data_IF_611501799906
#
_entry.id   IF_611501799906
#
_cell.length_a   1.000
_cell.length_b   1.000
_cell.length_c   1.000
_cell.angle_alpha   90.00
_cell.angle_beta   90.00
_cell.angle_gamma   90.00
#
_symmetry.space_group_name_H-M   'P 1'
#
loop_
_entity.id
_entity.type
_entity.pdbx_description
1 polymer ?
#
# COMPACT_ATOMS: atom_id res chain seq x y z
N UNK A 1 -25.65 1.90 -18.49
CA UNK A 1 -24.40 2.40 -18.31
C UNK A 1 -24.38 2.56 -16.23
N UNK A 2 -23.39 1.54 -16.16
CA UNK A 2 -23.02 1.40 -14.40
C UNK A 2 -21.72 1.44 -14.45
N UNK A 3 -22.35 2.90 -13.38
CA UNK A 3 -21.11 3.35 -12.64
C UNK A 3 -21.18 3.13 -11.28
N UNK A 4 -20.59 2.94 -10.00
CA UNK A 4 -19.88 3.24 -8.97
C UNK A 4 -18.63 3.46 -8.32
N UNK A 5 -18.83 3.63 -7.27
CA UNK A 5 -17.87 4.23 -6.36
C UNK A 5 -17.38 2.74 -5.37
N UNK A 6 -16.44 2.73 -5.03
CA UNK A 6 -15.98 1.75 -4.29
C UNK A 6 -15.13 2.29 -3.46
N UNK A 7 -15.03 2.35 -2.35
CA UNK A 7 -14.45 3.30 -0.54
C UNK A 7 -13.76 2.07 -0.15
N UNK A 8 -12.20 1.88 0.50
CA UNK A 8 -11.84 0.79 1.01
C UNK A 8 -10.53 1.22 1.67
N UNK A 9 -10.02 0.50 2.86
CA UNK A 9 -8.62 0.41 3.63
C UNK A 9 -7.57 -0.11 2.94
N UNK A 10 -6.13 0.57 2.79
CA UNK A 10 -5.33 -0.24 2.49
C UNK A 10 -4.06 -0.26 3.20
N UNK A 11 -3.08 -1.17 3.50
CA UNK A 11 -2.07 -0.92 4.13
C UNK A 11 -0.72 -1.68 2.81
N UNK A 12 0.42 -0.70 3.16
CA UNK A 12 1.64 -1.17 2.46
C UNK A 12 2.62 -1.96 3.30
N UNK A 13 3.71 -2.76 2.71
CA UNK A 13 4.84 -2.76 3.21
C UNK A 13 6.31 -1.73 2.80
N UNK A 14 6.89 -1.53 3.94
CA UNK A 14 7.95 -0.35 3.61
C UNK A 14 9.10 -0.94 3.58
N UNK A 15 9.77 -1.03 2.15
CA UNK A 15 11.49 -1.55 2.60
C UNK A 15 12.25 -0.11 2.63
N UNK A 16 12.89 0.38 4.07
CA UNK A 16 13.52 1.50 4.07
C UNK A 16 14.97 1.41 4.68
N UNK A 17 16.11 1.69 3.76
CA UNK A 17 17.21 1.50 3.78
C UNK A 17 17.70 2.56 5.19
N UNK A 18 18.57 2.14 5.75
CA UNK A 18 18.99 2.97 7.29
C UNK A 18 20.23 4.49 7.07
N UNK A 19 21.40 4.40 6.82
CA UNK A 19 22.67 5.07 6.08
C UNK A 19 22.37 5.80 4.84
N UNK A 20 22.31 7.02 4.84
CA UNK A 20 21.58 8.13 4.22
C UNK A 20 20.54 8.29 3.98
N UNK A 21 19.69 7.74 4.35
CA UNK A 21 18.23 7.75 3.95
C UNK A 21 17.55 7.60 5.34
N UNK A 22 17.72 7.44 6.36
CA UNK A 22 17.49 7.72 8.22
C UNK A 22 18.20 8.14 9.11
N UNK A 23 19.25 7.78 8.85
CA UNK A 23 20.61 8.18 9.30
C UNK A 23 21.59 8.88 8.63
N UNK A 24 21.94 10.06 9.32
CA UNK A 24 22.75 10.88 8.36
C UNK A 24 24.33 9.25 7.67
N UNK A 25 24.66 9.34 6.40
CA UNK A 25 25.83 8.52 6.40
C UNK A 25 27.09 9.42 6.48
N UNK A 26 28.12 8.57 7.29
CA UNK A 26 29.23 9.82 7.81
C UNK A 26 30.64 9.11 7.22
N UNK A 27 30.39 8.15 6.25
CA UNK A 27 31.26 7.89 4.99
C UNK A 27 31.69 6.37 5.16
N UNK A 28 31.88 5.66 5.96
CA UNK A 28 32.19 4.54 6.02
C UNK A 28 31.28 4.02 7.63
N UNK A 29 31.52 2.73 7.46
CA UNK A 29 30.25 1.38 8.42
C UNK A 29 30.67 2.09 9.92
N UNK A 30 31.79 1.84 9.98
CA UNK A 30 32.35 1.90 11.50
C UNK A 30 31.85 3.29 12.00
N UNK A 31 32.01 4.30 11.72
CA UNK A 31 31.67 6.30 11.95
C UNK A 31 30.11 5.89 11.83
N UNK A 32 29.50 5.43 11.02
CA UNK A 32 27.89 4.90 11.62
C UNK A 32 27.56 4.08 12.15
N UNK A 33 28.48 2.86 12.48
CA UNK A 33 27.62 2.57 13.79
C UNK A 33 27.95 2.70 15.40
N UNK A 34 29.67 3.17 15.40
CA UNK A 34 30.17 3.71 16.31
C UNK A 34 29.89 5.00 17.06
N UNK A 35 29.77 5.92 16.01
CA UNK A 35 29.71 7.50 16.43
C UNK A 35 28.15 7.82 16.76
N UNK A 36 27.94 9.00 17.32
CA UNK A 36 26.28 9.18 17.41
C UNK A 36 25.33 9.70 16.53
N UNK A 37 24.33 8.58 15.83
CA UNK A 37 23.29 8.92 15.38
C UNK A 37 22.82 10.19 15.09
N UNK A 38 23.12 10.74 13.52
CA UNK A 38 22.35 11.94 13.02
C UNK A 38 21.21 11.51 12.70
N UNK A 39 19.76 12.01 12.50
CA UNK A 39 18.67 11.53 12.15
C UNK A 39 18.22 12.77 11.21
N UNK A 40 17.87 12.15 9.86
CA UNK A 40 17.96 13.17 8.41
C UNK A 40 16.30 13.68 9.05
N UNK A 41 16.10 15.06 8.40
CA UNK A 41 14.66 15.78 8.16
C UNK A 41 13.77 15.33 7.60
N UNK A 42 12.56 15.22 7.94
CA UNK A 42 11.00 14.61 7.91
C UNK A 42 11.21 12.91 8.69
N UNK A 43 12.04 12.59 8.76
CA UNK A 43 12.13 11.18 8.84
C UNK A 43 11.26 10.57 9.89
N UNK A 44 10.98 11.25 11.25
CA UNK A 44 10.00 10.74 11.90
C UNK A 44 8.85 10.79 11.74
N UNK A 45 8.38 11.86 11.21
CA UNK A 45 7.25 12.46 10.25
C UNK A 45 6.56 11.57 9.56
N UNK A 46 7.41 10.68 8.76
CA UNK A 46 7.37 10.22 8.05
C UNK A 46 7.32 8.38 8.86
N UNK A 47 7.79 7.97 9.70
CA UNK A 47 7.69 7.26 10.68
C UNK A 47 6.47 6.91 10.95
N UNK A 48 6.14 8.27 11.92
CA UNK A 48 4.93 8.45 12.48
C UNK A 48 3.37 8.51 11.79
N UNK A 49 3.98 8.65 10.71
CA UNK A 49 2.67 8.60 9.33
C UNK A 49 2.28 7.03 9.09
N UNK A 50 3.51 6.31 8.62
CA UNK A 50 3.31 5.43 8.31
C UNK A 50 3.23 4.37 9.61
N UNK A 51 3.37 4.75 10.53
CA UNK A 51 2.69 3.51 11.57
C UNK A 51 1.23 4.00 11.85
N UNK A 52 1.22 5.12 12.25
CA UNK A 52 -0.57 5.50 12.00
C UNK A 52 -1.08 5.03 11.61
N UNK A 53 -0.56 4.45 9.77
CA UNK A 53 -1.54 3.87 9.01
C UNK A 53 -1.52 2.05 8.97
N UNK A 54 -0.69 1.54 10.03
CA UNK A 54 -0.50 0.66 10.14
C UNK A 54 0.49 -0.01 9.06
N UNK A 55 1.26 0.31 8.50
CA UNK A 55 1.89 -0.02 7.51
C UNK A 55 2.95 -0.73 8.68
N UNK A 56 3.70 -1.93 7.50
CA UNK A 56 4.85 -2.81 7.99
C UNK A 56 5.53 -2.09 7.66
N UNK A 57 6.44 -1.63 8.60
CA UNK A 57 8.31 -1.56 8.18
C UNK A 57 8.99 -2.30 8.41
N UNK A 58 10.40 -2.18 7.41
CA UNK A 58 10.74 -2.95 7.44
C UNK A 58 12.56 -2.54 6.80
N UNK A 59 13.52 -2.66 7.94
CA UNK A 59 14.29 -1.70 7.75
C UNK A 59 15.65 -2.70 7.05
N UNK A 60 16.30 -2.51 6.00
CA UNK A 60 17.17 -2.79 5.33
C UNK A 60 18.71 -1.74 5.25
N UNK A 61 19.82 -2.53 5.96
CA UNK A 61 20.74 -1.99 5.49
C UNK A 61 22.10 -3.10 5.51
N UNK A 62 23.36 -2.18 4.70
CA UNK A 62 24.85 -3.21 5.03
C UNK A 62 25.38 -3.48 5.88
N UNK A 63 24.97 -2.26 6.87
CA UNK A 63 25.47 -3.07 8.51
C UNK A 63 25.72 -4.10 8.69
N UNK A 64 26.58 -4.93 9.39
CA UNK A 64 27.42 -6.34 9.37
C UNK A 64 26.13 -6.61 10.59
N UNK A 65 25.63 -7.79 10.67
CA UNK A 65 24.43 -8.81 11.54
C UNK A 65 25.42 -8.47 13.05
N UNK A 66 27.10 -8.48 13.16
CA UNK A 66 27.70 -8.37 14.40
C UNK A 66 27.78 -6.60 15.16
N UNK A 67 27.14 -6.24 14.53
CA UNK A 67 26.64 -4.57 14.90
C UNK A 67 25.27 -4.48 15.27
N UNK A 68 24.42 -5.54 15.38
CA UNK A 68 22.82 -5.45 15.50
C UNK A 68 22.51 -4.51 16.85
N UNK A 69 23.48 -4.80 17.96
CA UNK A 69 22.91 -4.49 18.92
C UNK A 69 22.61 -2.87 19.27
N UNK A 70 24.55 -2.56 18.23
CA UNK A 70 24.54 -1.34 18.53
C UNK A 70 23.55 -0.65 17.59
N UNK A 71 22.93 -0.99 16.13
CA UNK A 71 22.22 -0.21 15.24
C UNK A 71 21.05 -0.59 16.23
N UNK A 72 20.19 -1.43 16.73
CA UNK A 72 18.87 -1.25 17.49
C UNK A 72 18.88 -0.41 18.65
N UNK A 73 20.18 0.08 19.39
CA UNK A 73 20.63 0.95 20.38
C UNK A 73 19.96 2.45 19.81
N UNK A 74 20.95 2.47 18.84
CA UNK A 74 20.69 3.60 17.85
C UNK A 74 19.23 4.29 17.31
N UNK A 75 18.87 2.95 16.41
CA UNK A 75 17.11 3.53 16.45
C UNK A 75 16.41 3.71 17.38
N UNK A 76 16.41 2.94 18.61
CA UNK A 76 15.38 2.88 19.91
C UNK A 76 16.02 4.82 20.26
N UNK A 77 17.09 5.07 20.22
CA UNK A 77 17.86 5.83 21.20
C UNK A 77 16.82 7.46 20.25
N UNK A 78 16.94 7.14 19.11
CA UNK A 78 15.98 8.01 18.39
C UNK A 78 14.27 8.05 17.81
N UNK A 79 13.71 7.07 18.66
CA UNK A 79 12.19 6.45 18.31
C UNK A 79 11.81 6.51 17.31
N UNK A 80 12.81 5.48 16.50
CA UNK A 80 12.41 4.68 15.08
C UNK A 80 11.79 3.78 15.74
N UNK A 81 10.10 3.56 15.19
CA UNK A 81 9.55 2.41 15.09
C UNK A 81 9.92 1.49 13.69
N UNK A 82 9.71 0.17 13.97
CA UNK A 82 9.48 -0.54 13.05
C UNK A 82 9.58 -2.18 13.22
N UNK A 83 9.42 -2.60 12.06
CA UNK A 83 8.96 -4.35 12.29
C UNK A 83 9.96 -5.57 12.67
N UNK A 84 10.80 -5.05 11.19
CA UNK A 84 11.59 -6.04 11.40
C UNK A 84 13.00 -5.20 10.67
N UNK A 85 14.38 -5.34 10.97
CA UNK A 85 15.36 -5.40 10.78
C UNK A 85 16.21 -6.72 9.93
N UNK A 86 16.52 -6.36 8.66
CA UNK A 86 17.60 -6.99 7.74
C UNK A 86 18.57 -6.35 7.72
N UNK A 87 20.16 -6.93 7.78
CA UNK A 87 21.48 -6.80 8.39
C UNK A 87 21.98 -7.76 7.32
N UNK A 88 23.46 -6.84 6.81
CA UNK A 88 23.91 -7.38 5.55
C UNK A 88 24.05 -7.76 4.80
N UNK A 89 23.33 -6.59 4.04
CA UNK A 89 23.04 -6.66 2.04
C UNK A 89 24.03 -6.36 1.67
N UNK A 90 24.65 -6.41 0.41
CA UNK A 90 25.69 -6.33 -0.10
C UNK A 90 25.73 -5.13 -0.39
N UNK A 91 27.03 -4.28 -0.85
CA UNK A 91 27.06 -2.74 -1.29
C UNK A 91 26.64 -3.16 -3.27
N UNK A 92 25.06 -2.66 -3.51
CA UNK A 92 25.12 -2.71 -4.95
C UNK A 92 24.03 -2.64 -4.92
N UNK A 93 22.97 -2.41 -6.52
CA UNK A 93 21.75 -2.41 -6.67
C UNK A 93 20.59 -3.65 -5.85
N UNK A 94 19.75 -2.88 -5.12
CA UNK A 94 18.27 -3.56 -4.90
C UNK A 94 17.34 -3.80 -5.64
N UNK A 95 17.44 -5.11 -5.90
CA UNK A 95 16.51 -5.65 -6.99
C UNK A 95 15.05 -5.98 -6.10
N UNK A 96 14.20 -5.74 -6.42
CA UNK A 96 12.71 -6.30 -6.14
C UNK A 96 12.13 -6.84 -7.18
N UNK A 97 11.80 -8.22 -6.99
CA UNK A 97 11.03 -8.86 -8.10
C UNK A 97 9.44 -9.15 -7.08
N UNK A 98 8.16 -8.84 -7.72
CA UNK A 98 6.82 -8.83 -7.49
C UNK A 98 6.11 -9.36 -9.01
N UNK A 99 5.22 -9.79 -8.47
CA UNK A 99 4.08 -9.71 -9.65
C UNK A 99 3.42 -8.73 -9.62
N UNK A 100 2.27 -8.28 -10.97
CA UNK A 100 1.60 -7.23 -11.29
C UNK A 100 0.34 -7.96 -10.40
N UNK A 101 -0.73 -6.95 -10.37
CA UNK A 101 -2.05 -6.99 -10.17
C UNK A 101 -2.56 -8.32 -11.05
N UNK A 102 -3.72 -9.00 -10.84
CA UNK A 102 -4.38 -9.80 -11.66
C UNK A 102 -5.12 -9.37 -12.90
N UNK A 103 -4.95 -7.89 -13.39
CA UNK A 103 -5.58 -7.75 -14.05
C UNK A 103 -4.35 -7.36 -15.30
N UNK A 104 -2.84 -8.06 -14.80
CA UNK A 104 -1.26 -7.82 -15.39
C UNK A 104 -0.78 -6.44 -15.88
N UNK A 105 -1.75 -5.30 -14.89
CA UNK A 105 -1.18 -3.81 -15.37
C UNK A 105 -1.21 -3.09 -14.04
N UNK A 106 -1.66 -3.03 -12.67
CA UNK A 106 -1.37 -2.51 -11.57
C UNK A 106 0.36 -2.93 -11.76
N UNK A 107 0.91 -2.21 -11.18
CA UNK A 107 2.43 -2.13 -10.43
C UNK A 107 2.13 -2.78 -8.96
N UNK A 108 2.48 -3.47 -8.28
CA UNK A 108 2.67 -4.02 -6.79
C UNK A 108 3.70 -3.44 -6.09
N UNK A 109 4.69 -3.10 -6.74
CA UNK A 109 6.31 -2.36 -6.25
C UNK A 109 6.64 -1.04 -6.64
N UNK A 110 6.61 0.02 -5.77
CA UNK A 110 7.77 1.39 -5.98
C UNK A 110 8.98 1.41 -5.60
N UNK A 111 9.42 2.05 -6.04
CA UNK A 111 10.93 2.36 -5.73
C UNK A 111 11.11 4.06 -5.30
N UNK A 112 11.58 4.60 -4.52
CA UNK A 112 11.99 6.11 -4.29
C UNK A 112 13.43 6.12 -3.57
N UNK A 113 14.03 6.87 -4.70
CA UNK A 113 15.74 6.93 -4.70
C UNK A 113 15.98 8.39 -4.10
N UNK A 114 15.99 8.54 -2.91
CA UNK A 114 16.64 10.02 -1.65
C UNK A 114 17.69 10.49 -2.44
N UNK A 115 18.22 11.24 -2.29
CA UNK A 115 19.29 11.63 -2.36
C UNK A 115 19.80 11.60 -1.13
N UNK A 116 21.18 10.98 -0.77
CA UNK A 116 21.86 10.49 0.52
C UNK A 116 22.09 11.95 1.02
N UNK A 117 21.74 11.79 2.39
CA UNK A 117 21.77 12.65 3.55
C UNK A 117 20.68 13.67 3.24
N UNK A 118 19.91 13.70 2.47
CA UNK A 118 18.60 14.66 2.51
C UNK A 118 17.58 14.21 3.11
N UNK A 119 17.08 13.18 3.74
CA UNK A 119 15.75 13.18 4.53
C UNK A 119 14.59 12.76 3.59
N UNK A 120 13.90 12.90 4.34
CA UNK A 120 12.44 12.66 3.77
C UNK A 120 11.05 13.89 3.90
N UNK A 121 11.73 14.86 3.85
CA UNK A 121 11.02 16.07 3.92
C UNK A 121 9.73 16.08 2.49
N UNK A 122 10.60 15.40 1.61
CA UNK A 122 9.82 15.41 -0.03
C UNK A 122 9.77 14.16 -0.55
N UNK A 123 9.33 13.20 0.74
CA UNK A 123 8.94 11.58 0.36
C UNK A 123 7.04 11.96 0.52
N UNK A 124 6.48 11.82 -0.84
CA UNK A 124 5.18 11.54 -0.89
C UNK A 124 5.20 9.98 -1.54
N UNK A 125 4.43 9.47 -0.87
CA UNK A 125 4.10 8.02 -2.06
C UNK A 125 2.68 8.55 -2.78
N UNK A 126 3.06 9.73 -3.82
CA UNK A 126 1.57 10.13 -4.80
C UNK A 126 2.01 8.40 -5.74
N UNK A 127 0.39 8.11 -5.48
CA UNK A 127 0.12 7.51 -6.32
C UNK A 127 -0.64 8.41 -7.87
N UNK A 128 -0.32 9.72 -7.61
CA UNK A 128 -0.55 11.01 -8.93
C UNK A 128 0.27 10.51 -10.19
N UNK A 129 1.42 9.60 -10.00
CA UNK A 129 1.87 9.25 -11.20
C UNK A 129 1.63 7.68 -11.98
N UNK A 130 0.65 7.28 -10.97
CA UNK A 130 -0.09 5.71 -11.57
C UNK A 130 -1.15 6.55 -12.30
N UNK A 131 -1.49 5.69 -13.30
CA UNK A 131 -2.50 6.08 -14.73
C UNK A 131 -3.99 5.52 -13.70
N UNK A 132 -4.66 6.90 -13.51
CA UNK A 132 -5.97 6.96 -12.57
C UNK A 132 -6.75 6.35 -13.34
N UNK A 133 -6.60 5.74 -14.32
CA UNK A 133 -7.42 4.43 -14.99
C UNK A 133 -7.16 3.38 -15.51
N UNK A 134 -7.84 2.39 -15.38
CA UNK A 134 -7.08 0.57 -15.60
C UNK A 134 -8.27 0.42 -16.43
N UNK A 135 -8.14 -0.32 -17.84
CA UNK A 135 -8.70 -1.25 -18.62
C UNK A 135 -9.17 -1.99 -17.50
N UNK A 136 -10.44 -2.93 -17.78
CA UNK A 136 -10.77 -4.24 -16.87
C UNK A 136 -11.27 -4.97 -18.43
N UNK A 137 -11.90 -6.24 -18.04
CA UNK A 137 -12.71 -7.01 -18.77
C UNK A 137 -13.98 -6.61 -18.93
N UNK A 138 -14.66 -6.18 -17.94
CA UNK A 138 -15.45 -5.89 -17.67
C UNK A 138 -16.21 -4.46 -17.87
N UNK A 139 -15.41 -3.30 -18.42
CA UNK A 139 -15.19 -2.34 -17.71
C UNK A 139 -13.91 -1.69 -17.68
N UNK A 140 -14.00 -0.85 -16.74
CA UNK A 140 -12.99 0.16 -16.24
C UNK A 140 -12.91 0.34 -14.82
N UNK A 141 -11.99 0.45 -14.24
CA UNK A 141 -11.83 1.77 -13.05
C UNK A 141 -11.22 3.00 -12.98
N UNK A 142 -11.32 3.69 -12.23
CA UNK A 142 -10.35 4.70 -12.15
C UNK A 142 -10.90 5.74 -11.11
N UNK A 143 -9.60 5.91 -10.46
CA UNK A 143 -9.01 5.64 -9.40
C UNK A 143 -9.36 7.23 -8.93
N UNK A 144 -9.92 7.74 -8.02
CA UNK A 144 -10.95 8.81 -7.69
C UNK A 144 -9.78 9.50 -6.63
N UNK A 145 -9.59 8.86 -5.78
CA UNK A 145 -9.17 9.67 -4.21
C UNK A 145 -8.38 8.28 -3.25
N UNK A 146 -6.88 8.75 -3.09
CA UNK A 146 -6.27 7.74 -2.17
C UNK A 146 -5.67 8.61 -1.27
N UNK A 147 -5.77 8.08 0.17
CA UNK A 147 -5.52 8.13 1.37
C UNK A 147 -4.95 7.53 2.70
N UNK A 148 -4.37 8.12 3.64
CA UNK A 148 -4.31 7.73 4.68
C UNK A 148 -5.63 6.21 4.77
N UNK A 149 -6.24 6.70 5.20
CA UNK A 149 -7.88 6.57 5.90
C UNK A 149 -8.32 5.58 4.97
N UNK A 150 -8.97 5.58 3.41
CA UNK A 150 -9.44 5.20 2.74
C UNK A 150 -8.90 5.09 0.70
N UNK A 151 -9.55 4.52 -0.08
CA UNK A 151 -9.34 4.52 -1.74
C UNK A 151 -11.01 4.65 -1.74
N UNK A 152 -11.01 5.78 -2.86
CA UNK A 152 -11.63 5.91 -3.62
C UNK A 152 -12.14 5.46 -5.25
N UNK A 153 -12.71 4.41 -5.65
CA UNK A 153 -12.67 4.26 -6.99
C UNK A 153 -14.28 4.05 -7.92
N UNK A 154 -14.36 5.03 -9.00
CA UNK A 154 -14.96 4.82 -9.66
C UNK A 154 -14.91 3.83 -10.44
N UNK A 155 -15.92 2.86 -10.91
CA UNK A 155 -16.20 1.84 -11.60
C UNK A 155 -17.12 1.99 -13.04
N UNK A 156 -16.38 1.54 -13.83
CA UNK A 156 -17.88 1.62 -15.26
C UNK A 156 -17.57 -0.15 -15.39
N UNK A 157 -19.11 -0.53 -15.26
CA UNK A 157 -19.49 -2.03 -15.63
C UNK A 157 -19.98 -2.08 -16.79
N UNK A 158 -19.62 -2.82 -18.01
CA UNK A 158 -20.36 -2.64 -19.31
C UNK A 158 -22.00 -3.90 -18.62
N UNK A 159 -22.82 -3.87 -19.57
CA UNK A 159 -24.37 -4.56 -19.32
C UNK A 159 -23.92 -6.01 -19.12
N UNK A 160 -24.32 -6.90 -18.91
CA UNK A 160 -23.97 -8.26 -18.89
C UNK A 160 -22.29 -8.53 -17.96
N UNK A 161 -21.68 -8.06 -17.86
CA UNK A 161 -20.16 -8.32 -18.14
C UNK A 161 -19.64 -8.34 -16.16
N UNK A 162 -19.43 -9.49 -15.89
CA UNK A 162 -18.96 -9.46 -14.25
C UNK A 162 -17.14 -9.27 -13.71
N UNK A 163 -17.51 -9.09 -12.66
CA UNK A 163 -16.32 -9.28 -11.76
C UNK A 163 -16.03 -10.52 -11.42
N UNK A 164 -14.72 -10.71 -11.15
CA UNK A 164 -14.67 -12.12 -10.28
C UNK A 164 -15.44 -12.51 -8.81
N UNK A 165 -15.45 -13.55 -8.57
CA UNK A 165 -16.24 -13.75 -7.36
C UNK A 165 -14.99 -13.29 -6.19
N UNK A 166 -14.95 -12.92 -5.23
CA UNK A 166 -13.79 -12.08 -4.26
C UNK A 166 -14.11 -12.11 -2.80
N UNK A 167 -13.46 -12.14 -1.74
CA UNK A 167 -13.70 -11.78 -0.69
C UNK A 167 -12.51 -10.64 -0.26
N UNK A 168 -12.52 -10.21 1.40
CA UNK A 168 -11.11 -9.49 1.50
C UNK A 168 -11.46 -10.27 2.99
N UNK A 169 -10.17 -10.14 3.69
CA UNK A 169 -9.79 -10.72 4.84
C UNK A 169 -9.68 -9.03 6.21
N UNK A 170 -9.61 -8.40 5.44
CA UNK A 170 -9.15 -7.25 6.10
C UNK A 170 -10.01 -5.89 5.57
N UNK A 171 -10.33 -5.63 4.26
CA UNK A 171 -10.99 -4.71 3.31
C UNK A 171 -12.63 -4.62 4.09
N UNK A 172 -13.13 -3.78 4.30
CA UNK A 172 -14.66 -3.12 4.16
C UNK A 172 -14.38 -2.49 2.91
N UNK A 173 -15.65 -2.28 2.20
CA UNK A 173 -16.02 -1.83 0.58
C UNK A 173 -17.54 -1.41 1.19
N UNK A 174 -17.72 0.32 0.91
CA UNK A 174 -18.99 0.62 0.51
C UNK A 174 -19.53 0.78 -0.89
N UNK A 175 -20.17 0.34 -1.72
CA UNK A 175 -20.46 0.81 -3.33
C UNK A 175 -21.58 1.45 -3.36
N UNK A 176 -21.64 2.25 -4.06
CA UNK A 176 -22.58 3.40 -4.22
C UNK A 176 -22.61 3.54 -5.58
N UNK A 177 -24.21 3.28 -6.02
CA UNK A 177 -24.62 3.13 -7.84
C UNK A 177 -24.53 4.09 -7.89
N UNK A 178 -23.84 5.14 -8.84
CA UNK A 178 -24.31 6.14 -9.59
C UNK A 178 -25.22 6.68 -10.88
N UNK A 179 -24.80 5.14 -11.21
CA UNK A 179 -26.35 5.32 -12.62
C UNK A 179 -26.06 4.10 -12.53
N UNK A 180 -27.48 3.79 -13.47
CA UNK A 180 -27.37 1.90 -13.85
C UNK A 180 -28.23 1.19 -12.85
N UNK A 181 -28.06 0.12 -12.91
CA UNK A 181 -28.41 -1.32 -12.19
C UNK A 181 -26.94 -2.15 -11.86
N UNK A 182 -27.31 -2.37 -10.62
CA UNK A 182 -25.74 -3.08 -10.19
C UNK A 182 -26.19 -4.34 -9.45
N UNK A 183 -26.20 -5.75 -10.19
CA UNK A 183 -26.71 -7.04 -9.60
C UNK A 183 -25.44 -7.52 -8.81
N UNK A 184 -25.58 -7.58 -7.21
CA UNK A 184 -24.49 -7.95 -6.42
C UNK A 184 -24.61 -9.51 -5.71
N UNK A 185 -23.44 -10.11 -5.94
CA UNK A 185 -24.41 -11.84 -5.42
C UNK A 185 -23.36 -11.54 -4.60
N UNK A 186 -24.02 -12.08 -3.01
CA UNK A 186 -23.17 -11.97 -1.69
C UNK A 186 -23.50 -13.24 -0.86
N UNK A 187 -23.09 -13.58 0.05
CA UNK A 187 -23.06 -14.66 0.94
C UNK A 187 -21.86 -15.13 1.45
N UNK A 188 -21.30 -16.31 2.59
CA UNK A 188 -20.56 -16.71 2.84
C UNK A 188 -20.23 -18.18 2.36
N UNK A 189 -20.62 -18.68 1.57
CA UNK A 189 -20.32 -19.62 1.04
C UNK A 189 -20.50 -19.88 -0.42
N UNK A 190 -19.76 -19.67 -1.62
CA UNK A 190 -19.96 -19.79 -2.78
C UNK A 190 -20.87 -20.24 -3.54
N UNK A 191 -21.34 -21.51 -3.10
CA UNK A 191 -22.03 -22.45 -3.56
C UNK A 191 -23.75 -22.13 -3.82
N UNK A 192 -23.31 -20.85 -2.16
CA UNK A 192 -25.66 -20.24 -1.97
C UNK A 192 -25.18 -19.08 -1.68
N UNK A 193 -24.99 -18.28 -2.92
CA UNK A 193 -24.73 -16.88 -2.88
C UNK A 193 -26.30 -16.35 -3.15
N UNK A 194 -26.91 -15.46 -2.80
CA UNK A 194 -27.78 -14.62 -2.94
C UNK A 194 -27.53 -13.49 -3.39
N UNK A 195 -28.46 -12.70 -4.46
CA UNK A 195 -28.64 -11.65 -5.15
C UNK A 195 -29.57 -10.93 -4.89
N UNK A 196 -29.37 -8.99 -5.12
CA UNK A 196 -29.70 -8.15 -5.16
C UNK A 196 -29.72 -7.05 -6.03
N UNK A 197 -30.10 -6.41 -6.65
CA UNK A 197 -29.91 -5.49 -8.06
C UNK A 197 -30.27 -4.36 -7.39
N UNK A 198 -29.18 -3.16 -7.42
CA UNK A 198 -29.21 -2.04 -6.31
C UNK A 198 -29.39 -1.04 -7.60
N UNK A 199 -29.85 0.10 -7.52
CA UNK A 199 -30.25 1.15 -8.52
C UNK A 199 -29.51 2.45 -8.05
N UNK A 200 -29.61 3.39 -8.84
CA UNK A 200 -29.15 4.79 -8.59
C UNK A 200 -29.64 4.91 -7.43
N UNK A 201 -28.62 5.72 -6.46
CA UNK A 201 -28.71 5.98 -5.48
C UNK A 201 -28.34 5.07 -4.63
N UNK A 202 -28.61 3.86 -4.33
CA UNK A 202 -28.83 2.81 -3.53
C UNK A 202 -27.04 2.43 -2.97
N UNK A 203 -27.19 2.30 -1.98
CA UNK A 203 -25.55 1.34 -1.43
C UNK A 203 -25.78 0.12 -0.67
N UNK A 204 -24.60 -0.95 -0.99
CA UNK A 204 -24.49 -1.77 0.33
C UNK A 204 -23.09 -1.53 0.80
N UNK A 205 -22.95 -2.31 1.78
CA UNK A 205 -21.28 -1.97 2.66
C UNK A 205 -20.88 -3.45 2.55
N UNK A 206 -20.12 -4.34 2.36
CA UNK A 206 -19.50 -5.75 1.98
C UNK A 206 -18.15 -5.87 3.44
N UNK A 207 -18.50 -6.49 4.50
CA UNK A 207 -17.38 -6.52 5.59
C UNK A 207 -16.58 -7.41 5.04
N UNK A 208 -15.01 -7.61 5.97
CA UNK A 208 -14.23 -8.74 5.53
C UNK A 208 -15.07 -9.93 5.81
N UNK A 209 -14.35 -11.00 5.06
CA UNK A 209 -14.69 -12.52 4.92
C UNK A 209 -15.93 -12.59 4.11
N UNK A 210 -17.07 -11.65 3.29
CA UNK A 210 -17.77 -11.71 2.91
C UNK A 210 -17.84 -12.60 1.44
N UNK A 211 -17.97 -13.11 0.53
CA UNK A 211 -17.81 -13.78 -0.60
C UNK A 211 -18.59 -12.46 -1.43
N UNK A 212 -18.60 -12.14 -2.68
CA UNK A 212 -19.38 -11.47 -3.65
C UNK A 212 -18.54 -11.49 -4.91
N UNK A 213 -19.76 -10.77 -6.06
CA UNK A 213 -19.60 -10.60 -7.17
C UNK A 213 -20.23 -9.56 -7.91
N UNK A 214 -20.11 -9.30 -8.81
CA UNK A 214 -20.36 -8.34 -8.98
C UNK A 214 -21.26 -8.00 -10.96
N UNK A 215 -22.60 -7.72 -11.19
CA UNK A 215 -22.77 -8.11 -12.37
C UNK A 215 -23.20 -6.80 -13.03
N UNK A 216 -22.79 -6.15 -14.29
CA UNK A 216 -23.58 -4.45 -14.79
C UNK A 216 -24.85 -5.15 -15.33
#
# INVERSE_FOLDING_TARGET
MNIFIIIAKMTKTIFCDIDGTILKHKGDIYKNVLETPEILNGVLDKFQEWDKNNYKIILTTGRKPSTRKQTIEQLNSLGIIYDELIMGLPNGDRILINDKKFNGIDNTAYVYNLVRNEGMNNLNFNLNDVDKKFDKPWGYEELIEYNKNYVVKKLFMKEGHSCSTQYHKLKTETIIILKGILRIFIGNDINSLEFKDYQEGENITIKPYTIHKMVG
#
